data_IF_410845831273
#
_entry.id   IF_410845831273
#
_cell.length_a   1.000
_cell.length_b   1.000
_cell.length_c   1.000
_cell.angle_alpha   90.00
_cell.angle_beta   90.00
_cell.angle_gamma   90.00
#
_symmetry.space_group_name_H-M   'P 1'
#
loop_
_entity.id
_entity.type
_entity.pdbx_description
1 polymer ?
#
# COMPACT_ATOMS: atom_id res chain seq x y z
N UNK A 1 -8.83 11.77 -18.50
CA UNK A 1 -8.06 10.79 -17.16
C UNK A 1 -6.80 11.28 -16.43
N UNK A 2 -6.62 12.47 -15.61
CA UNK A 2 -5.28 12.86 -15.29
C UNK A 2 -4.87 11.96 -14.77
N UNK A 3 -4.95 10.43 -14.07
CA UNK A 3 -4.06 9.21 -13.95
C UNK A 3 -3.58 9.20 -15.62
N UNK A 4 -4.12 9.01 -16.47
CA UNK A 4 -3.55 8.42 -17.56
C UNK A 4 -2.65 9.65 -18.21
N UNK A 5 -2.46 10.57 -17.98
CA UNK A 5 -1.95 12.12 -17.88
C UNK A 5 -0.75 11.66 -17.39
N UNK A 6 -0.52 11.55 -16.17
CA UNK A 6 0.65 11.35 -15.46
C UNK A 6 1.20 10.09 -15.87
N UNK A 7 0.52 8.49 -16.34
CA UNK A 7 1.13 7.69 -16.55
C UNK A 7 2.43 7.82 -17.81
N UNK A 8 1.34 8.40 -18.73
CA UNK A 8 2.07 8.99 -19.93
C UNK A 8 3.55 9.90 -20.14
N UNK A 9 3.47 10.73 -18.99
CA UNK A 9 4.11 11.31 -18.49
C UNK A 9 5.57 10.58 -17.84
N UNK A 10 5.21 9.84 -17.07
CA UNK A 10 6.10 8.96 -16.88
C UNK A 10 6.87 7.92 -17.59
N UNK A 11 5.96 7.64 -18.01
CA UNK A 11 6.39 6.69 -19.55
C UNK A 11 7.38 7.30 -20.51
N UNK A 12 7.00 8.94 -21.02
CA UNK A 12 8.03 9.52 -22.07
C UNK A 12 9.15 10.15 -21.71
N UNK A 13 8.71 10.20 -19.89
CA UNK A 13 10.27 11.04 -19.74
C UNK A 13 11.32 9.60 -19.04
N UNK A 14 10.93 8.47 -18.76
CA UNK A 14 11.71 7.50 -18.34
C UNK A 14 11.70 7.03 -17.13
N UNK A 15 11.06 7.88 -16.13
CA UNK A 15 10.92 8.36 -14.97
C UNK A 15 10.92 6.74 -14.13
N UNK A 16 11.78 6.42 -13.57
CA UNK A 16 12.11 4.95 -12.69
C UNK A 16 11.91 5.32 -11.19
N UNK A 17 11.99 3.97 -10.61
CA UNK A 17 11.51 4.02 -9.19
C UNK A 17 10.93 4.93 -8.59
N UNK A 18 9.80 4.77 -8.98
CA UNK A 18 8.82 5.78 -8.70
C UNK A 18 8.02 5.07 -7.46
N UNK A 19 7.58 5.96 -6.21
CA UNK A 19 7.33 5.88 -5.15
C UNK A 19 6.33 6.65 -5.07
N UNK A 20 4.33 6.42 -4.94
CA UNK A 20 3.79 6.96 -4.43
C UNK A 20 3.97 7.08 -2.64
N UNK A 21 2.93 8.02 -2.24
CA UNK A 21 2.91 8.26 -0.66
C UNK A 21 1.52 8.59 -0.46
N UNK A 22 0.07 8.20 -0.33
CA UNK A 22 -1.60 8.30 -0.14
C UNK A 22 -1.82 7.99 1.21
N UNK A 23 -3.08 8.83 0.88
CA UNK A 23 -3.47 8.89 2.69
C UNK A 23 -5.13 9.02 2.21
N UNK A 24 -6.37 9.96 3.03
CA UNK A 24 -7.47 10.30 2.75
C UNK A 24 -8.24 9.21 3.13
N UNK A 25 -7.74 7.80 2.76
CA UNK A 25 -8.92 6.44 2.73
C UNK A 25 -8.95 6.12 4.28
N UNK A 26 -8.66 6.63 5.19
CA UNK A 26 -8.38 5.18 6.67
C UNK A 26 -8.01 4.31 6.49
N UNK A 27 -7.36 4.03 5.38
CA UNK A 27 -7.08 2.48 5.12
C UNK A 27 -5.22 2.34 4.65
N UNK A 28 -4.47 1.33 5.65
CA UNK A 28 -3.16 0.81 4.88
C UNK A 28 -3.53 0.74 3.78
N UNK A 29 -2.67 0.53 2.32
CA UNK A 29 -2.76 -0.52 1.71
C UNK A 29 -1.30 -0.62 0.86
N UNK A 30 -0.55 -1.48 0.13
CA UNK A 30 0.43 -1.44 -0.78
C UNK A 30 0.13 -2.21 -2.18
N UNK A 31 0.15 -1.29 -3.23
CA UNK A 31 -0.12 -1.93 -4.44
C UNK A 31 1.17 -1.55 -5.25
N UNK A 32 1.60 -2.73 -6.32
CA UNK A 32 2.81 -2.21 -7.11
C UNK A 32 1.67 -1.65 -8.35
N UNK A 33 1.84 -0.40 -8.45
CA UNK A 33 1.10 0.65 -9.19
C UNK A 33 1.08 0.82 -11.15
N UNK A 34 -0.20 0.53 -11.33
CA UNK A 34 -0.80 0.24 -12.56
C UNK A 34 -1.76 0.52 -13.08
N UNK A 35 -1.30 1.15 -14.70
CA UNK A 35 -2.76 2.07 -15.33
C UNK A 35 -3.73 1.03 -15.41
N UNK A 36 -3.36 0.08 -15.86
CA UNK A 36 -4.03 -1.12 -16.15
C UNK A 36 -4.13 -2.58 -15.17
N UNK A 37 -4.35 -2.57 -14.54
CA UNK A 37 -4.42 -4.21 -13.68
C UNK A 37 -4.74 -5.57 -14.01
N UNK A 38 -5.82 -5.08 -15.62
CA UNK A 38 -6.62 -6.63 -15.54
C UNK A 38 -5.35 -7.05 -17.30
N UNK A 39 -5.08 -5.87 -17.71
CA UNK A 39 -4.55 -6.25 -19.16
C UNK A 39 -2.92 -6.34 -19.41
N UNK A 40 -2.65 -5.39 -18.49
CA UNK A 40 -0.58 -5.50 -18.73
C UNK A 40 -0.23 -5.80 -17.45
N UNK A 41 -0.79 -6.25 -16.32
CA UNK A 41 -0.11 -6.50 -15.10
C UNK A 41 -0.14 -7.91 -14.78
N UNK A 42 0.98 -8.45 -14.55
CA UNK A 42 1.68 -9.53 -14.25
C UNK A 42 1.68 -9.52 -12.56
N UNK A 43 0.75 -10.64 -11.97
CA UNK A 43 0.72 -10.54 -10.43
C UNK A 43 1.95 -11.49 -9.97
N UNK A 44 2.54 -11.90 -10.97
CA UNK A 44 3.83 -13.00 -10.64
C UNK A 44 5.05 -12.45 -10.36
N UNK A 45 5.19 -11.92 -11.80
CA UNK A 45 6.56 -10.73 -11.85
C UNK A 45 6.82 -9.16 -11.44
N UNK A 46 5.23 -9.01 -11.63
CA UNK A 46 5.26 -7.78 -11.15
C UNK A 46 5.53 -6.66 -12.46
N UNK A 47 5.63 -7.05 -13.83
CA UNK A 47 5.38 -6.56 -14.78
C UNK A 47 4.29 -5.83 -15.17
N UNK A 48 4.05 -4.74 -15.94
CA UNK A 48 3.01 -3.64 -16.35
C UNK A 48 3.06 -2.72 -15.02
N UNK A 49 3.73 -2.69 -13.87
CA UNK A 49 3.79 -1.57 -12.83
C UNK A 49 4.90 -0.97 -13.21
N UNK A 50 4.33 0.81 -12.78
CA UNK A 50 5.33 1.61 -13.15
C UNK A 50 5.65 2.45 -11.49
N UNK A 51 5.08 1.58 -10.76
CA UNK A 51 5.79 1.79 -9.15
C UNK A 51 5.14 1.27 -8.22
N UNK A 52 5.31 1.93 -7.24
CA UNK A 52 4.75 1.47 -5.80
C UNK A 52 4.15 2.53 -5.71
N UNK A 53 2.51 2.06 -4.63
CA UNK A 53 2.26 3.21 -3.96
C UNK A 53 1.77 2.48 -2.78
N UNK A 54 2.50 3.37 -1.82
CA UNK A 54 2.20 2.86 -0.12
C UNK A 54 0.96 4.03 0.39
N UNK A 55 -0.49 3.97 0.44
CA UNK A 55 -1.73 4.23 1.47
C UNK A 55 -1.65 4.03 2.60
N UNK A 56 -1.33 5.14 3.62
CA UNK A 56 -1.76 5.18 5.17
C UNK A 56 -2.53 5.09 5.56
N UNK A 57 -3.14 4.70 6.60
CA UNK A 57 -3.98 4.83 7.38
C UNK A 57 -4.16 5.98 8.01
N UNK A 58 -5.45 5.92 8.79
CA UNK A 58 -5.57 7.78 9.33
C UNK A 58 -4.70 7.09 10.99
N UNK A 59 -4.71 8.59 11.31
CA UNK A 59 -4.18 8.95 12.85
C UNK A 59 -5.11 8.96 13.95
N UNK A 60 -6.36 9.65 13.52
CA UNK A 60 -7.70 9.64 14.76
C UNK A 60 -8.88 9.72 13.62
N UNK A 61 -8.66 10.04 11.94
CA UNK A 61 -9.99 9.53 11.79
C UNK A 61 -10.49 7.73 11.61
N UNK A 62 -11.68 7.54 12.04
CA UNK A 62 -12.73 6.70 12.02
C UNK A 62 -12.07 5.36 10.46
N UNK A 63 -11.60 4.33 11.08
CA UNK A 63 -11.60 3.43 10.02
C UNK A 63 -12.64 2.41 9.78
N UNK A 64 -12.86 1.82 8.94
CA UNK A 64 -13.99 0.88 8.29
C UNK A 64 -14.71 -0.23 9.83
N UNK A 65 -13.23 -0.84 10.55
CA UNK A 65 -14.14 -1.59 11.58
C UNK A 65 -14.98 -0.63 13.15
N UNK A 66 -14.40 0.42 12.79
CA UNK A 66 -15.53 1.56 13.04
C UNK A 66 -16.97 1.64 13.03
N UNK A 67 -17.42 1.55 11.60
CA UNK A 67 -18.49 1.77 10.81
C UNK A 67 -19.22 -0.16 10.71
N UNK A 68 -18.43 -0.69 11.01
CA UNK A 68 -18.57 -2.16 10.55
C UNK A 68 -17.75 -3.51 11.61
N UNK A 69 -18.62 -4.52 12.20
CA UNK A 69 -17.98 -5.84 12.71
C UNK A 69 -16.56 -5.89 12.23
N UNK A 70 -15.79 -6.32 12.87
CA UNK A 70 -14.32 -6.13 12.37
C UNK A 70 -13.96 -7.57 11.73
N UNK A 71 -14.71 -8.51 12.00
CA UNK A 71 -14.29 -9.90 11.22
C UNK A 71 -14.90 -9.50 9.81
N UNK A 72 -16.27 -8.91 9.62
CA UNK A 72 -16.60 -8.54 8.06
C UNK A 72 -15.37 -8.25 7.88
N UNK A 73 -15.07 -6.85 7.89
CA UNK A 73 -13.94 -6.37 7.64
C UNK A 73 -12.36 -7.32 7.06
N UNK A 74 -12.62 -7.66 8.24
CA UNK A 74 -11.27 -8.69 7.72
C UNK A 74 -11.31 -10.28 6.64
N UNK A 75 -12.72 -10.29 6.39
CA UNK A 75 -13.17 -11.07 5.65
C UNK A 75 -13.41 -10.28 4.05
N UNK A 76 -13.41 -9.10 3.94
CA UNK A 76 -13.25 -8.25 2.87
C UNK A 76 -11.58 -7.93 2.38
N UNK A 77 -11.18 -8.16 3.82
CA UNK A 77 -9.29 -7.82 3.10
C UNK A 77 -8.75 -9.10 2.52
N UNK A 78 -9.18 -9.90 3.21
CA UNK A 78 -8.81 -11.26 2.45
C UNK A 78 -9.53 -11.44 1.30
N UNK A 79 -10.37 -11.02 0.50
CA UNK A 79 -11.27 -11.01 -0.65
C UNK A 79 -10.37 -9.73 -1.60
N UNK A 80 -9.87 -8.77 -1.47
CA UNK A 80 -9.77 -8.06 -2.25
C UNK A 80 -8.23 -8.05 -2.35
N UNK A 81 -7.13 -8.63 -0.99
CA UNK A 81 -5.67 -8.11 -1.22
C UNK A 81 -5.26 -9.79 -1.60
N UNK A 82 -3.93 -9.09 -3.17
CA UNK A 82 -3.67 -10.99 -3.66
C UNK A 82 -4.97 -11.29 -4.48
N UNK A 83 -6.13 -11.06 -4.53
CA UNK A 83 -7.14 -11.35 -5.45
C UNK A 83 -7.03 -11.04 -7.33
N UNK A 84 -8.04 -12.03 -7.71
CA UNK A 84 -8.28 -11.48 -8.84
C UNK A 84 -8.70 -10.21 -8.99
N UNK A 85 -9.79 -9.60 -8.18
CA UNK A 85 -10.68 -8.65 -8.26
C UNK A 85 -9.36 -7.21 -8.12
N UNK A 86 -8.50 -7.42 -7.31
CA UNK A 86 -7.16 -6.22 -7.35
C UNK A 86 -5.94 -7.12 -7.21
N UNK A 87 -5.56 -7.65 -8.38
CA UNK A 87 -4.28 -8.96 -8.73
C UNK A 87 -3.50 -7.74 -8.36
N UNK A 88 -2.96 -6.46 -8.16
CA UNK A 88 -2.00 -5.86 -7.90
C UNK A 88 -1.82 -4.91 -6.32
N UNK A 89 -2.91 -5.29 -5.90
CA UNK A 89 -2.98 -4.71 -4.31
C UNK A 89 -2.34 -6.39 -3.48
N UNK A 90 -1.12 -5.50 -3.12
CA UNK A 90 -0.48 -6.79 -2.03
C UNK A 90 -1.00 -7.06 -0.55
N UNK A 91 -1.27 -5.79 -0.19
CA UNK A 91 -1.65 -5.54 1.19
C UNK A 91 -2.78 -4.48 1.12
N UNK A 92 -3.34 -5.13 2.60
CA UNK A 92 -4.78 -4.06 2.93
C UNK A 92 -4.81 -4.27 4.61
N UNK A 93 -4.76 -2.99 5.17
CA UNK A 93 -5.43 -2.83 6.63
C UNK A 93 -6.47 -1.66 6.85
N UNK A 94 -7.93 -2.00 6.88
CA UNK A 94 -8.57 -1.07 7.09
C UNK A 94 -9.11 -0.88 9.05
N UNK A 95 -8.48 -1.62 9.30
CA UNK A 95 -8.63 -1.54 10.83
C UNK A 95 -8.16 -0.99 11.54
N UNK A 96 -6.55 -0.79 11.42
CA UNK A 96 -5.89 -0.48 12.54
C UNK A 96 -5.26 0.90 12.22
N UNK A 97 -5.18 2.06 12.85
CA UNK A 97 -4.91 3.10 13.05
C UNK A 97 -3.42 3.14 13.25
N UNK A 98 -2.28 4.43 12.59
CA UNK A 98 -1.08 4.32 12.42
C UNK A 98 -0.35 4.96 11.79
N UNK A 99 0.68 4.73 11.24
CA UNK A 99 1.14 5.33 10.49
C UNK A 99 2.66 4.69 9.42
N UNK A 100 3.18 5.13 8.56
CA UNK A 100 3.99 4.69 7.76
C UNK A 100 5.45 5.19 7.70
N UNK A 101 6.62 4.38 8.79
CA UNK A 101 8.48 4.61 8.18
C UNK A 101 8.65 4.20 7.02
N UNK A 102 8.98 5.31 5.94
CA UNK A 102 9.64 5.16 4.78
C UNK A 102 10.93 5.38 5.06
N UNK A 103 11.56 4.29 5.05
CA UNK A 103 13.51 4.50 4.62
C UNK A 103 14.12 4.37 3.15
N UNK A 104 14.51 5.32 2.69
CA UNK A 104 15.09 5.15 1.51
C UNK A 104 16.73 5.21 1.75
N UNK A 105 16.61 4.27 0.57
CA UNK A 105 18.44 4.23 0.43
C UNK A 105 18.77 3.90 -0.67
N UNK A 106 20.06 4.22 -1.32
CA UNK A 106 20.52 3.90 -2.75
C UNK A 106 20.30 2.42 -3.73
N UNK A 107 19.58 1.60 -2.91
CA UNK A 107 19.44 0.28 -3.48
C UNK A 107 17.97 -0.48 -3.13
N UNK A 108 17.47 -0.05 -2.54
CA UNK A 108 15.80 -0.16 -2.10
C UNK A 108 15.56 0.90 -1.38
N UNK A 109 14.04 0.46 -1.18
CA UNK A 109 13.20 1.59 -0.15
C UNK A 109 12.54 0.39 0.69
N UNK A 110 12.57 0.93 2.12
CA UNK A 110 11.68 0.23 2.59
C UNK A 110 10.40 0.78 3.31
N UNK A 111 9.29 0.08 3.40
CA UNK A 111 7.86 0.66 4.03
C UNK A 111 7.58 -0.18 4.86
N UNK A 112 7.61 0.41 6.01
CA UNK A 112 7.18 -0.04 7.31
C UNK A 112 5.80 0.19 8.23
N UNK A 113 4.74 -0.62 7.76
CA UNK A 113 3.27 0.27 8.46
C UNK A 113 2.82 -0.62 9.65
N UNK A 114 3.19 0.71 10.77
CA UNK A 114 3.06 1.02 12.14
C UNK A 114 1.32 1.36 12.46
N UNK A 115 1.07 0.62 13.64
CA UNK A 115 0.17 0.40 14.11
C UNK A 115 -0.21 0.34 15.73
N UNK A 116 -0.62 1.27 16.11
CA UNK A 116 -1.15 2.02 17.45
C UNK A 116 -1.97 1.56 18.18
N UNK A 117 -1.93 0.84 19.70
CA UNK A 117 -3.04 0.32 20.28
C UNK A 117 -4.15 1.10 20.71
N UNK A 118 -4.40 2.20 20.68
CA UNK A 118 -5.50 2.89 21.46
C UNK A 118 -5.22 4.23 20.75
N UNK A 119 -6.65 5.25 20.56
CA UNK A 119 -6.34 6.56 20.21
C UNK A 119 -6.85 7.39 21.66
N UNK A 120 -7.67 6.56 22.58
CA UNK A 120 -8.12 7.20 23.76
C UNK A 120 -7.14 7.69 24.95
N UNK A 121 -6.01 6.63 25.21
CA UNK A 121 -5.00 7.22 25.87
C UNK A 121 -3.92 7.10 25.43
N UNK A 122 -3.07 7.96 26.70
CA UNK A 122 -1.27 8.08 26.18
C UNK A 122 -1.09 7.19 25.98
N UNK A 123 -0.65 6.24 25.16
CA UNK A 123 0.33 4.62 24.82
C UNK A 123 0.98 4.98 24.11
N UNK A 124 2.61 4.75 24.61
CA UNK A 124 4.00 4.91 23.46
C UNK A 124 3.86 3.47 22.50
N UNK A 125 3.29 2.37 22.92
CA UNK A 125 3.07 1.36 22.16
C UNK A 125 2.63 1.11 20.40
N UNK A 126 3.40 0.76 20.08
CA UNK A 126 3.55 1.10 18.41
C UNK A 126 3.84 -0.53 18.49
N UNK A 127 3.10 -1.16 17.08
CA UNK A 127 4.16 -1.99 16.40
C UNK A 127 3.80 -2.56 15.41
N UNK A 128 4.72 -3.45 14.39
CA UNK A 128 4.87 -3.55 13.00
C UNK A 128 3.96 -4.31 12.98
N UNK A 129 2.72 -4.14 11.67
CA UNK A 129 1.77 -4.39 10.95
C UNK A 129 2.26 -5.41 9.88
N UNK A 130 2.75 -4.51 9.02
CA UNK A 130 3.18 -5.24 7.71
C UNK A 130 4.67 -4.42 7.19
N UNK A 131 5.92 -5.12 6.43
CA UNK A 131 6.56 -4.53 6.12
C UNK A 131 6.74 -5.04 4.86
N UNK A 132 7.85 -4.02 3.83
CA UNK A 132 7.77 -4.21 2.50
C UNK A 132 9.09 -3.75 2.10
N UNK A 133 10.04 -4.36 1.35
CA UNK A 133 11.57 -4.22 0.58
C UNK A 133 10.95 -3.51 -0.73
N UNK A 134 11.53 -2.76 -1.59
CA UNK A 134 11.23 -2.58 -2.73
C UNK A 134 12.80 -2.50 -3.07
N UNK A 135 13.33 -3.47 -4.60
CA UNK A 135 14.76 -3.14 -4.89
C UNK A 135 14.88 -1.86 -5.42
N UNK A 136 15.70 -0.90 -6.19
CA UNK A 136 15.71 -0.45 -7.15
C UNK A 136 16.11 -0.87 -8.59
N UNK A 137 15.26 -0.30 -9.33
CA UNK A 137 14.87 -0.86 -10.32
C UNK A 137 13.87 -2.07 -10.61
N UNK A 138 13.14 -2.17 -9.58
CA UNK A 138 12.01 -3.03 -9.25
C UNK A 138 10.41 -2.57 -8.74
N UNK A 139 9.56 -2.87 -9.23
CA UNK A 139 8.05 -2.82 -8.31
C UNK A 139 7.57 -3.46 -7.91
N UNK A 140 8.15 -4.80 -7.39
CA UNK A 140 8.12 -5.98 -6.50
C UNK A 140 8.02 -5.53 -5.06
N UNK A 141 6.73 -5.44 -4.81
CA UNK A 141 6.67 -5.57 -2.89
C UNK A 141 7.23 -6.89 -2.52
N UNK A 142 8.31 -6.72 -1.84
CA UNK A 142 8.86 -7.77 -1.17
C UNK A 142 8.34 -8.22 0.40
N UNK A 143 7.62 -8.92 0.87
CA UNK A 143 6.78 -8.86 2.01
C UNK A 143 8.05 -9.14 2.89
N UNK A 144 8.34 -8.38 4.16
CA UNK A 144 9.09 -8.69 5.49
C UNK A 144 7.99 -9.29 6.50
N UNK A 145 8.61 -10.62 7.03
CA UNK A 145 7.78 -10.70 8.87
C UNK A 145 8.48 -9.87 9.53
#
# INVERSE_FOLDING_TARGET
>A
NDQKRLTEAIQKNNIDNLIFVTGDTHTAWAFEATSDPFETYNPKTSEGAIGVEFGVTSITSGNSNERHPTDVVKKHEMKIANSDVNPHLKYVNMRDHGYLILTLDSDKVEADFKIVTTLKERDTSVKSDKKFVVKKGSTKLIGKL
#
